data_IF_359982689987
#
_entry.id   IF_359982689987
#
_cell.length_a   1.000
_cell.length_b   1.000
_cell.length_c   1.000
_cell.angle_alpha   90.00
_cell.angle_beta   90.00
_cell.angle_gamma   90.00
#
_symmetry.space_group_name_H-M   'P 1'
#
loop_
_entity.id
_entity.type
_entity.pdbx_description
1 polymer ?
#
# COMPACT_ATOMS: atom_id res chain seq x y z
N UNK A 1 -16.21 -15.62 5.14
CA UNK A 1 -14.96 -15.82 4.43
C UNK A 1 -13.70 -14.94 5.22
N UNK A 2 -12.93 -15.20 6.00
CA UNK A 2 -11.93 -14.34 6.67
C UNK A 2 -11.07 -13.74 5.48
N UNK A 3 -11.17 -12.08 4.88
CA UNK A 3 -10.18 -11.65 4.20
C UNK A 3 -9.04 -10.98 4.89
N UNK A 4 -7.98 -11.89 4.94
CA UNK A 4 -6.82 -11.77 5.41
C UNK A 4 -6.07 -12.43 5.26
N UNK A 5 -4.59 -11.31 4.83
CA UNK A 5 -3.38 -11.78 4.81
C UNK A 5 -3.00 -12.90 5.66
N UNK A 6 -1.84 -13.91 5.30
CA UNK A 6 -1.78 -14.68 5.95
C UNK A 6 -0.78 -14.34 7.33
N UNK A 7 0.16 -13.47 7.22
CA UNK A 7 0.76 -12.67 8.06
C UNK A 7 0.58 -10.84 8.09
N UNK A 8 0.81 -10.20 9.03
CA UNK A 8 1.03 -8.96 9.17
C UNK A 8 2.61 -8.90 9.43
N UNK A 9 3.38 -7.95 8.80
CA UNK A 9 4.96 -7.15 9.01
C UNK A 9 4.65 -5.79 9.69
N UNK A 10 5.70 -5.57 10.60
CA UNK A 10 5.49 -4.40 10.64
C UNK A 10 7.08 -3.93 10.42
N UNK A 11 7.44 -2.90 9.69
CA UNK A 11 8.67 -2.64 9.83
C UNK A 11 9.26 -1.33 10.74
N UNK A 12 9.73 -1.59 11.47
CA UNK A 12 10.06 -0.51 12.40
C UNK A 12 11.37 -0.14 13.32
N UNK A 13 12.19 0.48 13.71
CA UNK A 13 13.61 0.65 14.47
C UNK A 13 13.20 -0.11 15.74
N UNK A 14 13.82 -1.06 16.34
CA UNK A 14 13.58 -1.36 17.44
C UNK A 14 14.26 -0.64 18.83
N UNK A 15 14.82 1.02 18.40
CA UNK A 15 14.68 1.81 18.97
C UNK A 15 13.30 2.69 19.37
N UNK A 16 12.61 2.55 18.56
CA UNK A 16 11.41 3.24 18.75
C UNK A 16 10.24 2.61 19.43
N UNK A 17 10.77 2.26 20.80
CA UNK A 17 9.47 1.53 21.08
C UNK A 17 8.10 2.48 21.53
N UNK A 18 8.07 3.63 21.31
CA UNK A 18 6.58 4.54 21.28
C UNK A 18 5.98 4.14 20.01
N UNK A 19 6.68 4.01 18.75
CA UNK A 19 5.92 3.29 17.68
C UNK A 19 5.21 2.10 17.83
N UNK A 20 6.46 1.07 18.50
CA UNK A 20 5.82 -0.02 18.61
C UNK A 20 4.52 -0.27 19.36
N UNK A 21 4.80 -0.09 20.52
CA UNK A 21 4.25 0.14 21.81
C UNK A 21 2.41 0.67 20.75
N UNK A 22 2.30 1.87 19.82
CA UNK A 22 1.15 1.80 20.00
C UNK A 22 0.77 1.29 18.66
N UNK A 23 1.76 0.30 17.49
CA UNK A 23 1.59 -0.46 16.71
C UNK A 23 0.34 -1.56 17.66
N UNK A 24 1.15 -2.12 18.66
CA UNK A 24 0.73 -3.31 19.34
C UNK A 24 -0.78 -2.80 19.71
N UNK A 25 -1.20 -2.07 20.94
CA UNK A 25 -2.23 -1.40 20.62
C UNK A 25 -3.10 -1.45 20.15
N UNK A 26 -2.62 -0.59 18.53
CA UNK A 26 -3.82 -0.12 17.54
C UNK A 26 -4.14 -1.81 16.84
N UNK A 27 -3.32 -2.50 16.29
CA UNK A 27 -3.54 -3.93 16.02
C UNK A 27 -4.53 -4.70 16.76
N UNK A 28 -4.39 -4.88 17.84
CA UNK A 28 -5.22 -5.19 19.33
C UNK A 28 -6.45 -4.58 18.74
N UNK A 29 -6.74 -3.59 18.84
CA UNK A 29 -8.24 -2.69 19.32
C UNK A 29 -8.93 -3.45 17.74
N UNK A 30 -7.83 -3.57 16.57
CA UNK A 30 -8.18 -3.78 15.25
C UNK A 30 -8.62 -5.46 14.84
N UNK A 31 -8.68 -6.32 16.22
CA UNK A 31 -8.21 -7.59 16.01
C UNK A 31 -7.50 -8.00 14.80
N UNK A 32 -6.27 -7.56 14.62
CA UNK A 32 -5.07 -7.79 14.14
C UNK A 32 -4.02 -8.68 15.23
N UNK A 33 -3.33 -9.81 14.46
CA UNK A 33 -1.99 -9.68 14.74
C UNK A 33 -0.83 -9.17 13.94
N UNK A 34 0.07 -8.99 14.40
CA UNK A 34 1.15 -8.00 13.88
C UNK A 34 2.79 -8.66 14.14
N UNK A 35 3.80 -8.91 13.39
CA UNK A 35 5.08 -9.31 13.77
C UNK A 35 5.82 -8.45 13.40
N UNK A 36 6.80 -8.23 14.60
CA UNK A 36 8.16 -6.93 14.19
C UNK A 36 8.49 -7.21 12.66
N UNK A 37 9.02 -6.69 11.98
CA UNK A 37 10.69 -6.82 11.34
C UNK A 37 11.23 -5.84 12.25
N UNK A 38 12.82 -5.69 12.16
CA UNK A 38 13.74 -5.02 13.00
C UNK A 38 14.50 -3.89 11.84
N UNK A 39 14.38 -2.88 12.33
CA UNK A 39 14.68 -1.94 11.12
C UNK A 39 16.20 -2.29 11.23
N UNK A 40 16.90 -1.82 10.19
CA UNK A 40 18.28 -1.87 9.97
C UNK A 40 19.02 -0.30 10.13
N UNK A 41 20.14 0.12 10.76
CA UNK A 41 20.54 1.41 10.81
C UNK A 41 21.59 1.42 9.23
N UNK A 42 21.45 1.81 8.37
CA UNK A 42 22.22 2.03 7.01
C UNK A 42 23.34 2.08 7.50
N UNK A 43 24.29 3.18 8.22
CA UNK A 43 25.80 3.26 8.59
C UNK A 43 26.03 1.13 9.10
N UNK A 44 25.63 0.54 9.37
CA UNK A 44 25.57 -0.69 9.58
C UNK A 44 25.69 -1.74 8.42
N UNK A 45 25.09 -1.27 7.15
CA UNK A 45 25.17 -2.09 5.84
C UNK A 45 26.69 -1.71 5.42
N UNK A 46 27.47 -2.80 5.16
CA UNK A 46 28.77 -2.71 4.30
C UNK A 46 28.81 -2.22 2.78
N UNK A 47 29.27 -1.51 2.33
CA UNK A 47 29.33 -1.56 0.97
C UNK A 47 29.32 -2.64 -0.22
N UNK A 48 29.84 -3.69 0.77
CA UNK A 48 29.96 -4.90 -0.25
C UNK A 48 28.35 -6.05 0.22
N UNK A 49 27.63 -5.54 0.85
CA UNK A 49 26.49 -6.21 0.90
C UNK A 49 25.27 -5.02 0.15
N UNK A 50 25.94 -3.96 -0.60
CA UNK A 50 24.72 -3.76 -1.31
C UNK A 50 25.20 -3.76 -2.80
N UNK A 51 23.76 -4.80 -3.39
CA UNK A 51 24.25 -4.80 -5.17
C UNK A 51 24.51 -3.87 -5.66
N UNK A 52 25.26 -3.92 -6.66
CA UNK A 52 25.56 -2.65 -7.28
C UNK A 52 26.67 -3.39 -8.74
N UNK A 53 26.44 -2.94 -9.79
CA UNK A 53 27.19 -3.32 -11.22
C UNK A 53 27.90 -2.48 -11.49
N UNK A 54 27.86 -1.19 -11.18
CA UNK A 54 28.97 0.23 -11.72
C UNK A 54 29.27 0.84 -10.69
N UNK A 55 30.55 1.62 -10.47
CA UNK A 55 31.04 2.37 -9.37
C UNK A 55 29.66 3.61 -9.50
N UNK A 56 29.04 4.02 -8.08
CA UNK A 56 28.39 5.11 -7.98
C UNK A 56 28.36 5.57 -6.36
N UNK A 57 27.97 6.69 -6.22
CA UNK A 57 27.80 6.77 -4.92
C UNK A 57 26.82 5.98 -3.60
N UNK A 58 27.67 6.09 -2.64
CA UNK A 58 26.66 4.99 -1.26
C UNK A 58 25.24 6.08 -1.30
N UNK A 59 23.97 5.42 -1.34
CA UNK A 59 23.19 5.90 -1.29
C UNK A 59 22.88 6.48 0.34
N UNK A 60 22.53 7.61 0.54
CA UNK A 60 22.19 7.82 1.91
C UNK A 60 21.19 6.58 3.18
N UNK A 61 22.26 6.75 4.10
CA UNK A 61 21.90 5.68 5.60
C UNK A 61 20.40 5.50 5.97
N UNK A 62 19.84 6.37 6.05
CA UNK A 62 18.52 6.29 6.12
C UNK A 62 17.60 5.37 5.12
N UNK A 63 17.83 5.77 3.52
CA UNK A 63 17.27 5.24 2.56
C UNK A 63 17.76 3.96 2.30
N UNK A 64 18.96 3.37 2.16
CA UNK A 64 19.64 2.40 2.26
C UNK A 64 18.88 1.39 3.98
N UNK A 65 18.97 1.90 4.90
CA UNK A 65 18.66 0.85 6.35
C UNK A 65 17.01 0.77 5.62
N UNK A 66 16.26 1.45 5.50
CA UNK A 66 15.04 0.93 4.40
C UNK A 66 14.42 0.29 4.27
N UNK A 67 15.24 0.30 3.04
CA UNK A 67 15.47 -0.54 1.68
C UNK A 67 16.11 -2.02 2.56
N UNK A 68 17.03 -2.42 3.68
CA UNK A 68 17.23 -2.89 3.96
C UNK A 68 16.18 -4.47 4.59
N UNK A 69 15.66 -3.03 5.69
CA UNK A 69 14.82 -4.05 6.83
C UNK A 69 13.38 -4.57 5.85
N UNK A 70 12.92 -3.41 4.52
CA UNK A 70 11.72 -4.11 3.78
C UNK A 70 12.36 -5.49 3.17
N UNK A 71 13.39 -5.45 2.63
CA UNK A 71 14.33 -6.62 2.26
C UNK A 71 13.86 -7.88 3.64
N UNK A 72 14.36 -7.58 4.17
CA UNK A 72 13.93 -8.61 5.52
C UNK A 72 12.81 -9.05 5.61
N UNK A 73 11.82 -8.34 5.46
CA UNK A 73 10.61 -8.78 5.47
C UNK A 73 9.86 -9.53 4.47
N UNK A 74 10.50 -9.12 3.07
CA UNK A 74 10.20 -10.08 2.07
C UNK A 74 10.79 -11.52 2.00
N UNK A 75 12.13 -11.76 3.02
CA UNK A 75 12.63 -12.98 2.72
C UNK A 75 12.06 -14.06 3.92
N UNK A 76 11.24 -13.36 4.69
CA UNK A 76 10.33 -14.27 5.66
C UNK A 76 9.05 -14.57 4.64
N UNK A 77 8.54 -14.02 4.00
CA UNK A 77 7.49 -14.42 3.55
C UNK A 77 8.70 -15.58 2.42
N UNK A 78 9.37 -15.23 1.65
CA UNK A 78 9.97 -16.66 1.53
C UNK A 78 10.05 -17.58 2.11
N UNK A 79 11.16 -17.71 2.98
CA UNK A 79 11.72 -18.28 4.33
C UNK A 79 10.81 -18.93 5.34
N UNK A 80 9.04 -18.69 5.35
CA UNK A 80 8.24 -19.70 6.17
C UNK A 80 7.17 -19.90 5.17
N UNK A 81 7.52 -19.35 3.96
CA UNK A 81 6.36 -20.17 2.87
C UNK A 81 4.73 -19.57 2.68
N UNK A 82 5.25 -18.02 3.53
CA UNK A 82 3.89 -17.47 3.07
C UNK A 82 3.41 -16.93 1.91
N UNK A 83 1.38 -17.59 1.81
CA UNK A 83 0.71 -17.89 0.41
C UNK A 83 1.15 -15.99 0.61
N UNK A 84 0.29 -15.24 1.14
CA UNK A 84 0.88 -13.71 1.39
C UNK A 84 0.81 -13.29 2.50
N UNK A 85 1.78 -11.92 2.61
CA UNK A 85 1.79 -11.13 3.89
C UNK A 85 1.26 -9.40 3.47
N UNK A 86 1.19 -8.87 4.37
CA UNK A 86 1.00 -7.81 4.19
C UNK A 86 2.12 -6.96 5.33
N UNK A 87 2.86 -5.53 4.92
CA UNK A 87 3.82 -5.27 5.30
C UNK A 87 3.48 -3.52 5.30
N UNK A 88 3.89 -3.28 6.55
CA UNK A 88 3.58 -1.85 7.46
C UNK A 88 4.90 -0.81 7.66
N UNK A 89 4.71 -0.07 7.65
CA UNK A 89 5.93 0.90 7.95
C UNK A 89 5.00 1.38 9.58
N UNK A 90 5.85 1.57 10.59
CA UNK A 90 5.19 1.29 11.80
C UNK A 90 4.40 2.95 12.40
N UNK A 91 4.84 4.30 11.77
CA UNK A 91 4.09 5.40 12.00
C UNK A 91 2.68 5.09 10.87
N UNK A 92 1.95 4.12 10.59
CA UNK A 92 0.62 4.37 9.93
C UNK A 92 -0.63 3.81 11.10
N UNK A 93 -1.28 4.56 10.24
CA UNK A 93 -2.86 3.68 10.90
C UNK A 93 -3.70 3.62 9.87
N UNK A 94 -5.26 3.25 10.36
CA UNK A 94 -6.26 2.96 9.16
C UNK A 94 -7.32 2.96 10.15
N UNK A 95 -8.80 3.19 9.11
CA UNK A 95 -10.00 3.40 9.68
C UNK A 95 -9.99 2.43 10.22
N UNK A 96 -11.13 2.11 11.54
CA UNK A 96 -11.61 0.98 12.18
C UNK A 96 -12.29 -0.08 11.37
N UNK A 97 -12.73 0.50 10.06
CA UNK A 97 -13.60 -0.02 9.14
C UNK A 97 -12.60 -0.70 8.33
N UNK A 98 -11.04 -1.18 8.46
CA UNK A 98 -10.19 -1.54 7.92
C UNK A 98 -10.51 -3.03 7.60
N UNK A 99 -11.12 -4.06 8.17
CA UNK A 99 -11.64 -5.23 7.46
C UNK A 99 -12.62 -5.46 6.34
N UNK A 100 -13.60 -4.18 6.46
CA UNK A 100 -14.59 -4.40 5.26
C UNK A 100 -14.05 -3.52 3.95
N UNK A 101 -12.85 -2.34 4.56
CA UNK A 101 -11.97 -1.95 3.65
C UNK A 101 -11.27 -2.60 2.75
N UNK A 102 -10.50 -3.98 2.96
CA UNK A 102 -9.72 -4.83 2.91
C UNK A 102 -10.66 -6.49 2.34
N UNK A 103 -12.13 -6.51 2.60
CA UNK A 103 -12.86 -7.52 1.58
C UNK A 103 -13.18 -6.44 0.60
N UNK A 104 -13.44 -5.47 0.15
CA UNK A 104 -14.11 -4.75 -0.62
C UNK A 104 -12.64 -4.61 -1.50
N UNK A 105 -11.79 -4.31 -1.49
CA UNK A 105 -10.22 -4.33 -2.04
C UNK A 105 -9.89 -5.93 -2.80
N UNK A 106 -10.31 -7.26 -1.98
CA UNK A 106 -10.23 -8.37 -2.59
C UNK A 106 -11.53 -8.54 -3.41
N UNK A 107 -12.72 -8.04 -3.32
CA UNK A 107 -13.47 -8.43 -4.43
C UNK A 107 -13.32 -7.53 -5.73
N UNK A 108 -12.69 -6.45 -5.77
CA UNK A 108 -11.86 -5.70 -6.50
C UNK A 108 -11.47 -5.79 -7.26
N UNK A 109 -10.05 -6.59 -6.67
CA UNK A 109 -8.86 -6.86 -7.37
C UNK A 109 -8.78 -8.28 -8.03
N UNK A 110 -10.06 -9.27 -7.48
CA UNK A 110 -10.34 -9.99 -7.95
C UNK A 110 -11.57 -10.02 -9.35
N UNK A 111 -12.14 -8.59 -9.40
CA UNK A 111 -12.68 -8.53 -10.55
C UNK A 111 -11.28 -8.14 -11.61
N UNK A 112 -10.65 -7.52 -11.21
CA UNK A 112 -9.24 -7.12 -12.52
C UNK A 112 -8.56 -8.24 -12.75
N UNK A 113 -8.22 -8.94 -11.96
CA UNK A 113 -7.23 -10.40 -12.16
C UNK A 113 -7.62 -12.03 -11.87
N UNK A 114 -8.48 -12.00 -11.85
CA UNK A 114 -9.43 -13.05 -12.13
C UNK A 114 -10.03 -13.55 -13.37
N UNK A 115 -9.64 -14.85 -14.03
CA UNK A 115 -10.55 -14.75 -15.34
C UNK A 115 -12.06 -14.96 -15.42
N UNK A 116 -12.84 -14.65 -16.04
CA UNK A 116 -14.40 -14.51 -16.18
C UNK A 116 -14.71 -16.43 -15.76
N UNK A 117 -15.91 -16.81 -15.43
CA UNK A 117 -16.48 -18.06 -15.64
C UNK A 117 -15.96 -18.73 -16.71
N UNK A 118 -15.98 -20.01 -16.74
CA UNK A 118 -15.31 -21.08 -17.95
C UNK A 118 -14.69 -20.27 -19.36
N UNK A 119 -13.72 -19.39 -19.10
CA UNK A 119 -13.33 -18.28 -19.73
C UNK A 119 -11.74 -18.22 -19.72
N UNK A 120 -10.92 -17.61 -20.53
CA UNK A 120 -9.99 -17.18 -20.58
C UNK A 120 -9.55 -15.74 -20.68
N UNK A 121 -11.02 -15.15 -20.85
CA UNK A 121 -11.14 -13.64 -20.95
C UNK A 121 -11.13 -13.09 -19.40
N UNK A 122 -10.76 -11.53 -19.42
CA UNK A 122 -10.69 -10.89 -18.16
C UNK A 122 -11.74 -9.94 -18.13
N UNK A 123 -12.30 -9.47 -17.06
CA UNK A 123 -13.32 -7.92 -17.12
C UNK A 123 -12.55 -7.20 -17.60
N UNK A 124 -11.27 -6.82 -17.50
CA UNK A 124 -10.23 -6.03 -17.75
C UNK A 124 -9.88 -6.68 -18.77
N UNK A 125 -9.90 -5.87 -20.10
CA UNK A 125 -10.00 -6.30 -21.66
C UNK A 125 -8.00 -6.27 -21.65
N UNK A 126 -7.64 -5.87 -21.08
CA UNK A 126 -6.43 -4.96 -21.22
C UNK A 126 -5.12 -6.20 -20.52
N UNK A 127 -6.00 -6.95 -19.64
CA UNK A 127 -5.18 -7.86 -18.73
C UNK A 127 -4.65 -9.35 -19.07
N UNK A 128 -3.71 -9.86 -18.79
CA UNK A 128 -2.69 -9.49 -18.30
C UNK A 128 -1.66 -8.60 -18.95
N UNK A 129 -1.56 -7.99 -20.34
CA UNK A 129 -1.04 -7.32 -20.97
C UNK A 129 -1.54 -6.64 -22.00
N UNK A 130 -1.32 -5.29 -22.31
CA UNK A 130 -2.07 -4.90 -23.32
C UNK A 130 -1.56 -4.69 -24.62
N UNK A 131 -2.78 -4.99 -25.71
CA UNK A 131 -2.10 -5.32 -27.06
C UNK A 131 -2.04 -3.87 -27.61
N UNK A 132 -1.35 -4.09 -28.65
CA UNK A 132 -1.28 -2.91 -29.48
C UNK A 132 -1.92 -2.04 -30.13
N UNK A 133 -3.48 -3.18 -30.37
CA UNK A 133 -4.38 -2.61 -30.93
C UNK A 133 -5.71 -2.74 -29.93
N UNK A 134 -5.44 -2.72 -28.14
CA UNK A 134 -6.30 -2.60 -27.63
C UNK A 134 -6.94 -0.92 -27.01
N UNK A 135 -7.56 -0.84 -26.57
CA UNK A 135 -8.80 0.18 -26.34
C UNK A 135 -7.69 1.50 -25.79
N UNK A 136 -7.81 2.30 -25.86
CA UNK A 136 -6.97 3.61 -25.36
C UNK A 136 -7.95 4.10 -23.88
N UNK A 137 -8.79 3.82 -23.67
CA UNK A 137 -10.23 3.82 -22.83
C UNK A 137 -10.97 2.66 -22.21
N UNK A 138 -10.32 1.89 -21.25
CA UNK A 138 -11.22 1.33 -20.28
C UNK A 138 -12.24 1.50 -19.67
N UNK A 139 -13.76 0.94 -19.81
CA UNK A 139 -14.66 1.07 -19.35
C UNK A 139 -14.02 1.26 -17.61
N UNK A 140 -14.70 1.80 -16.70
CA UNK A 140 -15.21 1.58 -15.26
C UNK A 140 -15.82 0.42 -14.96
N UNK A 141 -15.48 -0.42 -13.90
CA UNK A 141 -15.96 -1.81 -13.58
C UNK A 141 -17.26 -0.98 -12.06
N UNK A 142 -18.10 -0.87 -11.88
CA UNK A 142 -18.85 -0.21 -10.88
C UNK A 142 -18.65 -1.56 -9.81
N UNK A 143 -18.60 -1.16 -8.46
CA UNK A 143 -18.24 -1.99 -7.10
C UNK A 143 -19.46 -2.85 -7.11
N UNK A 144 -20.41 -2.17 -7.48
CA UNK A 144 -22.07 -2.36 -6.78
C UNK A 144 -22.99 -3.63 -8.10
N UNK A 145 -21.74 -3.62 -9.06
CA UNK A 145 -21.92 -4.58 -10.19
C UNK A 145 -20.98 -4.93 -10.69
N UNK A 146 -19.75 -5.87 -9.81
CA UNK A 146 -18.67 -6.64 -10.48
C UNK A 146 -19.05 -7.76 -10.71
N UNK A 147 -18.15 -7.88 -12.15
CA UNK A 147 -18.64 -9.55 -12.96
C UNK A 147 -18.52 -10.23 -12.00
N UNK A 148 -18.83 -11.46 -12.11
CA UNK A 148 -18.91 -13.13 -11.54
C UNK A 148 -17.65 -13.44 -12.21
N UNK A 149 -16.40 -13.55 -11.43
CA UNK A 149 -15.24 -14.25 -11.67
C UNK A 149 -14.90 -15.56 -10.89
N UNK A 150 -14.00 -16.55 -11.73
CA UNK A 150 -13.36 -17.80 -11.08
C UNK A 150 -12.99 -17.29 -10.05
N UNK A 151 -13.44 -18.74 -8.94
CA UNK A 151 -12.97 -18.48 -7.33
C UNK A 151 -11.84 -18.59 -7.06
N UNK A 152 -11.06 -17.78 -6.44
CA UNK A 152 -9.56 -17.57 -5.98
C UNK A 152 -9.30 -18.67 -5.04
N UNK A 153 -8.11 -19.19 -5.76
CA UNK A 153 -7.52 -20.41 -4.76
C UNK A 153 -6.30 -20.65 -3.65
N UNK A 154 -5.69 -19.42 -4.09
CA UNK A 154 -4.59 -18.89 -3.27
C UNK A 154 -4.72 -18.23 -2.06
N UNK A 155 -5.34 -16.87 -2.85
CA UNK A 155 -5.47 -15.88 -1.89
C UNK A 155 -7.00 -15.23 -1.97
N UNK A 156 -7.43 -14.71 -1.37
CA UNK A 156 -8.57 -13.89 -1.28
C UNK A 156 -8.50 -12.80 -1.92
N UNK A 157 -7.45 -11.93 -1.88
CA UNK A 157 -7.07 -11.06 -3.84
C UNK A 157 -6.80 -11.76 -5.10
N UNK A 158 -6.95 -12.77 -5.37
CA UNK A 158 -6.94 -13.40 -6.51
C UNK A 158 -5.43 -14.06 -6.41
N UNK A 159 -5.59 -14.77 -7.17
CA UNK A 159 -4.47 -15.87 -7.76
C UNK A 159 -3.02 -15.15 -8.30
N UNK A 160 -3.30 -14.15 -9.28
CA UNK A 160 -2.68 -13.68 -10.24
C UNK A 160 -1.90 -12.39 -10.07
N UNK A 161 -1.62 -11.69 -8.62
CA UNK A 161 -1.44 -10.71 -8.34
C UNK A 161 0.27 -10.81 -7.60
N UNK A 162 1.46 -9.41 -8.10
CA UNK A 162 2.71 -9.79 -7.23
C UNK A 162 2.60 -9.04 -5.68
N UNK A 163 2.09 -7.71 -5.89
CA UNK A 163 1.75 -6.57 -5.23
C UNK A 163 0.70 -5.86 -5.07
N UNK A 164 0.27 -5.75 -3.50
CA UNK A 164 -0.75 -4.63 -3.80
C UNK A 164 -0.53 -3.70 -2.89
N UNK A 165 -0.32 -2.42 -3.69
CA UNK A 165 -0.14 -1.48 -2.27
C UNK A 165 -0.85 -0.43 -2.14
N UNK A 166 -1.18 -1.06 -0.20
CA UNK A 166 -2.22 -0.35 -0.26
C UNK A 166 -2.07 0.52 0.96
N UNK A 167 -1.22 1.57 1.30
CA UNK A 167 -0.58 2.63 1.78
C UNK A 167 0.58 2.94 1.05
N UNK A 168 0.51 4.05 0.63
CA UNK A 168 1.33 4.89 -0.50
C UNK A 168 0.88 6.52 -0.20
N UNK A 169 1.84 7.31 -0.57
CA UNK A 169 0.97 8.91 -0.56
C UNK A 169 0.99 9.40 -1.90
N UNK A 170 1.00 8.74 -2.99
CA UNK A 170 0.56 9.14 -4.01
C UNK A 170 1.21 8.13 -5.49
N UNK A 171 -0.10 8.38 -6.72
CA UNK A 171 -0.51 7.05 -7.35
C UNK A 171 -1.25 7.56 -8.60
N UNK A 172 -0.63 7.51 -9.75
CA UNK A 172 -1.71 8.06 -10.99
C UNK A 172 -2.31 6.53 -10.89
N UNK A 173 -4.09 6.81 -11.91
CA UNK A 173 -4.20 6.23 -12.52
C UNK A 173 -3.31 5.59 -14.45
N UNK A 174 -3.35 4.43 -14.03
CA UNK A 174 -3.05 4.02 -15.64
C UNK A 174 -2.83 4.85 -16.73
N UNK A 175 -1.86 5.22 -17.37
CA UNK A 175 -1.65 6.26 -18.17
C UNK A 175 -2.51 5.90 -20.16
N UNK A 176 -3.06 6.57 -20.49
CA UNK A 176 -3.89 5.79 -22.24
C UNK A 176 -2.94 5.29 -22.43
N UNK A 177 -1.87 6.35 -23.07
CA UNK A 177 -0.46 5.88 -23.64
C UNK A 177 0.60 4.94 -23.16
N UNK A 178 0.32 4.31 -22.08
CA UNK A 178 1.24 3.37 -21.61
C UNK A 178 1.06 1.96 -22.40
N UNK A 179 1.85 1.63 -22.37
CA UNK A 179 1.82 -0.22 -23.18
C UNK A 179 2.15 -0.90 -22.56
N UNK A 180 2.10 -0.93 -21.39
CA UNK A 180 2.69 -2.23 -20.70
C UNK A 180 1.89 -2.18 -19.71
N UNK A 181 1.41 -1.24 -18.65
CA UNK A 181 0.41 -1.46 -17.61
C UNK A 181 -1.17 -1.30 -18.24
N UNK A 182 -2.15 -2.76 -17.56
CA UNK A 182 -3.34 -3.23 -17.83
C UNK A 182 -4.17 -1.32 -17.10
N UNK A 183 -5.18 -1.60 -17.99
CA UNK A 183 -5.98 0.05 -17.22
C UNK A 183 -6.93 -0.20 -16.93
N UNK A 184 -7.69 -1.41 -16.41
CA UNK A 184 -8.43 -1.97 -15.95
C UNK A 184 -8.96 -1.50 -14.59
N UNK A 185 -10.13 -0.90 -13.93
CA UNK A 185 -10.51 -0.46 -12.57
C UNK A 185 -11.55 -0.73 -11.89
N UNK A 186 -11.44 -0.49 -10.90
CA UNK A 186 -13.06 -0.78 -10.02
C UNK A 186 -13.18 0.45 -9.68
N UNK A 187 -14.53 0.89 -9.21
CA UNK A 187 -14.92 2.42 -9.01
C UNK A 187 -16.17 2.08 -8.06
N UNK A 188 -16.07 2.29 -6.13
CA UNK A 188 -16.47 2.16 -5.14
C UNK A 188 -17.00 3.12 -4.99
N UNK A 189 -18.39 3.95 -5.47
CA UNK A 189 -19.28 5.20 -5.15
C UNK A 189 -19.85 5.54 -3.76
N UNK A 190 -19.87 6.03 -3.33
CA UNK A 190 -20.63 6.44 -1.82
C UNK A 190 -19.41 5.42 -1.04
N UNK A 191 -18.78 5.47 -0.72
CA UNK A 191 -17.70 4.83 -0.07
C UNK A 191 -17.64 5.71 1.24
N UNK A 192 -18.47 5.45 2.43
CA UNK A 192 -18.68 6.30 3.34
C UNK A 192 -17.09 6.27 4.24
N UNK A 193 -15.94 5.47 3.58
CA UNK A 193 -14.62 5.55 4.31
C UNK A 193 -13.74 6.29 3.61
N UNK A 194 -13.76 7.25 2.93
CA UNK A 194 -13.16 7.78 1.76
C UNK A 194 -13.83 9.35 2.70
N UNK A 195 -12.57 10.28 3.04
CA UNK A 195 -12.86 11.45 3.36
C UNK A 195 -12.97 12.59 2.31
N UNK A 196 -13.75 13.45 2.26
CA UNK A 196 -14.05 14.63 1.73
C UNK A 196 -13.27 14.69 1.01
N UNK A 197 -13.27 15.44 -0.34
CA UNK A 197 -12.10 15.88 -1.47
C UNK A 197 -11.50 16.91 -1.03
N UNK A 198 -12.12 17.71 0.02
CA UNK A 198 -11.03 18.51 0.65
C UNK A 198 -10.21 18.10 1.30
N UNK A 199 -10.06 16.64 1.81
CA UNK A 199 -9.08 16.04 2.93
C UNK A 199 -8.43 15.17 2.73
N UNK A 200 -8.40 14.92 0.76
CA UNK A 200 -7.75 14.00 0.37
C UNK A 200 -6.94 14.51 -0.96
N UNK A 201 -5.69 14.30 -0.56
CA UNK A 201 -4.14 14.57 -1.14
C UNK A 201 -3.60 13.24 -1.69
N UNK A 202 -2.40 14.13 -2.83
CA UNK A 202 -1.62 13.02 -3.15
C UNK A 202 -0.53 13.90 -3.78
N UNK A 203 1.06 13.24 -4.01
CA UNK A 203 1.77 13.53 -4.55
C UNK A 203 1.46 13.51 -6.11
N UNK A 204 1.31 12.71 -6.49
CA UNK A 204 1.27 12.86 -7.91
C UNK A 204 0.33 13.64 -8.88
N UNK A 205 0.04 14.16 -9.09
CA UNK A 205 -0.59 15.04 -10.34
C UNK A 205 -0.97 14.92 -11.73
N UNK A 206 -1.69 15.05 -12.10
CA UNK A 206 -3.22 15.63 -11.77
C UNK A 206 -3.74 14.70 -11.02
N UNK A 207 -4.61 14.73 -9.77
CA UNK A 207 -5.57 13.64 -9.09
C UNK A 207 -6.34 13.53 -9.49
N UNK A 208 -6.65 12.41 -10.64
CA UNK A 208 -7.62 12.05 -11.66
C UNK A 208 -9.05 11.50 -10.74
N UNK A 209 -9.17 10.93 -9.64
CA UNK A 209 -9.68 10.24 -8.71
C UNK A 209 -10.60 11.70 -8.37
N UNK A 210 -9.77 12.76 -7.66
CA UNK A 210 -10.28 13.97 -6.89
C UNK A 210 -11.04 14.86 -8.16
N UNK A 211 -10.66 14.59 -9.26
CA UNK A 211 -10.53 15.46 -10.74
C UNK A 211 -12.10 15.11 -11.28
N UNK A 212 -11.83 14.46 -11.28
CA UNK A 212 -12.95 13.62 -12.59
C UNK A 212 -14.00 12.77 -11.49
N UNK A 213 -14.30 12.00 -9.97
CA UNK A 213 -15.21 11.04 -9.59
C UNK A 213 -16.03 11.91 -8.66
N UNK A 214 -17.33 11.55 -8.08
CA UNK A 214 -17.93 12.50 -7.24
C UNK A 214 -17.09 12.19 -5.62
N UNK A 215 -17.87 12.98 -4.95
CA UNK A 215 -17.23 12.98 -3.72
C UNK A 215 -17.21 11.26 -3.00
N UNK A 216 -16.53 10.61 -2.19
CA UNK A 216 -16.61 9.38 -1.44
C UNK A 216 -16.66 8.31 -2.47
N UNK A 217 -15.48 8.91 -3.42
CA UNK A 217 -15.10 7.58 -4.60
C UNK A 217 -13.83 6.79 -4.03
N UNK A 218 -13.69 5.54 -3.72
CA UNK A 218 -12.48 4.80 -4.14
C UNK A 218 -12.56 3.67 -5.15
N UNK A 219 -11.12 3.84 -5.60
CA UNK A 219 -11.05 3.30 -7.19
C UNK A 219 -10.19 2.27 -7.03
N UNK A 220 -9.91 1.12 -7.11
CA UNK A 220 -8.62 0.11 -7.15
C UNK A 220 -8.62 0.22 -8.54
N UNK A 221 -7.13 -0.75 -8.91
CA UNK A 221 -6.29 -0.42 -10.52
C UNK A 221 -4.97 -0.94 -10.46
N UNK A 222 -4.26 -0.71 -11.03
CA UNK A 222 -3.05 -0.81 -11.85
C UNK A 222 -2.40 -0.16 -11.16
N UNK A 223 -1.29 -0.25 -10.55
CA UNK A 223 -0.16 0.68 -10.42
C UNK A 223 0.99 1.38 -11.28
N UNK A 224 1.04 2.62 -11.09
CA UNK A 224 1.37 3.46 -12.16
C UNK A 224 2.10 4.75 -11.23
N UNK A 225 3.06 5.13 -11.73
CA UNK A 225 3.78 6.36 -10.40
C UNK A 225 3.78 6.34 -8.53
N UNK A 226 3.57 5.18 -8.33
CA UNK A 226 3.78 4.78 -6.76
C UNK A 226 4.87 5.49 -6.35
N UNK A 227 4.52 6.01 -4.90
CA UNK A 227 5.25 6.68 -4.07
C UNK A 227 5.27 6.34 -2.40
N UNK A 228 5.94 6.31 -1.75
CA UNK A 228 5.92 5.90 -0.05
C UNK A 228 5.21 4.44 -0.23
N UNK A 229 5.91 3.66 1.18
CA UNK A 229 5.51 2.22 1.18
C UNK A 229 4.93 2.32 2.73
N UNK A 230 4.30 2.64 2.48
CA UNK A 230 3.28 2.98 4.01
C UNK A 230 3.14 1.48 4.77
N UNK A 231 2.03 1.19 3.26
CA UNK A 231 1.22 -0.71 3.43
C UNK A 231 1.54 -0.99 1.99
N UNK A 232 2.31 -2.14 1.48
CA UNK A 232 1.89 -3.36 0.75
C UNK A 232 1.68 -4.84 1.20
N UNK A 233 0.94 -5.40 0.68
CA UNK A 233 0.75 -7.09 0.31
C UNK A 233 2.12 -7.18 -0.51
N UNK A 234 2.63 -8.20 -0.57
CA UNK A 234 3.37 -9.29 -1.30
C UNK A 234 2.47 -10.69 -1.64
N UNK A 235 2.40 -11.25 -2.66
CA UNK A 235 2.46 -12.90 -2.83
C UNK A 235 3.16 -13.37 -2.09
N UNK A 236 3.53 -15.05 -2.07
CA UNK A 236 4.74 -15.78 -2.33
C UNK A 236 5.54 -15.33 -3.63
N UNK A 237 4.80 -15.38 -4.93
CA UNK A 237 5.54 -15.52 -6.35
C UNK A 237 5.65 -14.27 -5.87
N UNK A 238 4.91 -13.14 -5.74
CA UNK A 238 5.30 -11.51 -5.92
C UNK A 238 7.27 -11.33 -4.75
N UNK A 239 6.88 -11.87 -3.92
CA UNK A 239 7.77 -11.53 -2.37
C UNK A 239 9.55 -12.53 -3.44
N UNK A 240 9.30 -13.65 -4.26
CA UNK A 240 10.19 -14.18 -4.63
C UNK A 240 10.67 -13.09 -5.87
N UNK A 241 10.10 -12.60 -6.41
CA UNK A 241 10.31 -11.66 -7.75
C UNK A 241 10.89 -10.20 -7.32
N UNK A 242 10.51 -9.93 -5.91
CA UNK A 242 11.08 -8.82 -5.25
C UNK A 242 12.33 -8.88 -5.16
N UNK A 243 12.63 -10.38 -3.96
CA UNK A 243 14.13 -10.57 -4.37
C UNK A 243 14.89 -10.73 -5.04
N UNK A 244 14.51 -10.80 -6.44
CA UNK A 244 15.29 -11.16 -7.59
C UNK A 244 15.76 -9.82 -7.76
N UNK A 245 14.46 -8.76 -8.28
CA UNK A 245 14.48 -7.23 -8.61
C UNK A 245 15.03 -6.07 -7.90
N UNK A 246 14.64 -6.54 -6.67
CA UNK A 246 15.43 -5.30 -5.46
C UNK A 246 16.47 -5.85 -4.57
N UNK A 247 17.03 -7.24 -4.54
CA UNK A 247 17.70 -7.44 -3.69
C UNK A 247 19.06 -8.10 -4.05
N UNK A 248 19.01 -8.21 -5.26
CA UNK A 248 19.80 -9.36 -6.57
C UNK A 248 20.06 -7.94 -7.62
N UNK A 249 19.51 -6.79 -7.99
CA UNK A 249 19.55 -5.50 -8.84
C UNK A 249 20.01 -3.97 -8.30
N UNK A 250 20.67 -3.49 -9.06
CA UNK A 250 20.93 -2.52 -8.59
C UNK A 250 20.11 -1.48 -7.76
N UNK A 251 20.60 -1.21 -5.89
CA UNK A 251 19.45 -0.43 -5.62
C UNK A 251 19.94 1.36 -5.43
N UNK A 252 19.27 1.82 -6.60
CA UNK A 252 19.45 3.06 -7.24
C UNK A 252 18.86 4.32 -6.39
N UNK A 253 17.85 4.01 -5.99
CA UNK A 253 16.79 4.53 -5.13
C UNK A 253 16.35 4.22 -4.25
N UNK A 254 15.20 5.30 -3.21
CA UNK A 254 14.45 4.62 -2.07
C UNK A 254 13.78 3.97 -2.54
N UNK A 255 13.24 2.50 -1.42
CA UNK A 255 12.39 1.55 -1.45
C UNK A 255 11.15 1.64 -2.32
N UNK A 256 10.59 2.98 -1.88
CA UNK A 256 9.24 2.98 -2.60
C UNK A 256 9.67 3.05 -3.97
N UNK A 257 10.82 3.58 -4.83
CA UNK A 257 10.82 3.82 -5.68
C UNK A 257 11.02 2.57 -6.96
N UNK A 258 12.52 1.97 -5.86
CA UNK A 258 12.45 0.41 -6.22
C UNK A 258 11.59 -0.51 -6.70
N UNK A 259 10.10 -0.04 -5.61
CA UNK A 259 8.99 -0.72 -5.87
C UNK A 259 7.89 -0.27 -6.85
N UNK A 260 8.24 1.08 -7.29
CA UNK A 260 7.44 1.59 -8.51
C UNK A 260 8.46 1.47 -9.47
N UNK A 261 9.51 0.52 -9.50
CA UNK A 261 10.03 0.16 -11.35
C UNK A 261 10.19 -1.44 -11.43
N UNK A 262 9.70 -1.53 -10.04
CA UNK A 262 9.35 -3.30 -10.60
C UNK A 262 7.90 -3.17 -10.79
N UNK A 263 6.98 -2.71 -10.35
CA UNK A 263 5.79 -2.21 -10.70
C UNK A 263 5.53 -2.37 -12.39
N UNK A 264 6.19 -1.52 -12.70
CA UNK A 264 6.39 -0.79 -14.00
C UNK A 264 6.75 -1.15 -15.07
N UNK A 265 8.12 -2.44 -14.63
CA UNK A 265 9.12 -2.91 -15.16
C UNK A 265 9.96 -1.87 -16.38
N UNK A 266 10.07 -0.63 -15.06
CA UNK A 266 11.62 0.29 -15.59
C UNK A 266 13.08 0.28 -15.32
N UNK A 267 13.25 1.44 -15.40
CA UNK A 267 15.03 1.03 -15.33
C UNK A 267 15.85 -0.40 -14.96
N UNK A 268 15.69 -1.19 -15.98
CA UNK A 268 15.94 -2.27 -16.28
C UNK A 268 15.41 -3.73 -15.20
N UNK A 269 14.25 -3.51 -15.18
CA UNK A 269 13.18 -4.26 -14.34
C UNK A 269 12.27 -5.03 -15.34
N UNK A 270 11.87 -6.03 -15.10
CA UNK A 270 10.56 -6.44 -15.58
C UNK A 270 9.04 -6.22 -14.78
N UNK A 271 7.96 -6.07 -15.75
CA UNK A 271 6.96 -5.75 -15.47
C UNK A 271 6.26 -6.76 -14.73
N UNK A 272 5.41 -6.29 -13.48
CA UNK A 272 4.89 -7.58 -12.37
C UNK A 272 3.24 -6.89 -11.96
N UNK A 273 2.30 -7.56 -11.65
CA UNK A 273 1.32 -7.56 -11.16
C UNK A 273 1.07 -6.61 -10.31
N UNK A 274 1.13 -5.75 -10.01
CA UNK A 274 0.72 -4.49 -9.11
C UNK A 274 -0.56 -4.39 -9.01
N UNK A 275 -1.45 -4.16 -8.26
CA UNK A 275 -2.79 -3.19 -7.95
C UNK A 275 -2.76 -2.07 -6.83
N UNK A 276 -3.17 -1.57 -6.33
CA UNK A 276 -3.72 -0.42 -5.63
C UNK A 276 -5.04 -0.03 -5.47
N UNK A 277 -4.82 0.95 -4.38
CA UNK A 277 -6.47 1.36 -4.26
C UNK A 277 -6.52 3.16 -4.00
N UNK A 278 -7.39 3.96 -3.99
CA UNK A 278 -6.96 5.57 -4.30
C UNK A 278 -8.36 5.80 -3.50
N UNK A 279 -8.43 6.62 -2.35
CA UNK A 279 -7.42 6.83 -1.69
C UNK A 279 -6.74 5.55 -0.58
N UNK A 280 -5.37 5.46 -0.31
CA UNK A 280 -4.97 4.15 0.17
C UNK A 280 -5.76 3.78 1.48
N UNK A 281 -5.64 3.03 1.62
CA UNK A 281 -6.35 2.40 3.16
C UNK A 281 -5.21 2.87 4.49
N UNK A 282 -3.75 2.49 4.54
CA UNK A 282 -2.98 2.85 5.70
C UNK A 282 -2.17 4.18 5.21
N UNK A 283 -2.10 5.07 6.13
CA UNK A 283 -1.69 6.95 5.84
C UNK A 283 -1.11 6.82 7.46
N UNK A 284 -0.13 7.79 7.13
CA UNK A 284 0.76 8.56 8.30
C UNK A 284 0.08 8.36 8.80
N UNK A 285 0.53 7.99 10.45
CA UNK A 285 -0.10 8.94 11.96
C UNK A 285 0.84 9.58 11.69
N UNK A 286 0.92 11.36 12.80
CA UNK A 286 1.48 11.70 13.07
C UNK A 286 0.88 12.35 14.81
N UNK A 287 1.90 11.83 15.68
CA UNK A 287 1.47 11.35 16.66
C UNK A 287 1.67 13.22 17.40
N UNK A 288 0.84 13.61 18.49
CA UNK A 288 0.94 14.72 19.71
C UNK A 288 2.24 14.77 20.14
N UNK A 289 3.01 15.54 20.06
CA UNK A 289 4.77 15.58 20.07
C UNK A 289 5.95 16.53 19.81
N UNK A 290 7.15 16.43 20.08
CA UNK A 290 7.89 17.42 19.07
C UNK A 290 8.23 17.03 17.93
N UNK A 291 8.17 17.80 16.97
CA UNK A 291 8.06 17.65 15.72
C UNK A 291 9.60 16.97 14.49
N UNK A 292 10.92 17.04 15.69
CA UNK A 292 11.98 16.58 15.32
C UNK A 292 11.53 14.88 15.56
N UNK A 293 10.72 14.26 16.27
CA UNK A 293 10.72 13.53 16.74
C UNK A 293 10.04 12.21 16.12
N UNK A 294 9.20 13.26 14.83
CA UNK A 294 8.05 12.93 13.39
C UNK A 294 9.14 11.82 12.43
N UNK A 295 10.44 11.73 12.15
CA UNK A 295 10.81 10.52 11.74
C UNK A 295 12.46 10.30 11.91
N UNK A 296 13.16 9.09 11.65
CA UNK A 296 14.14 8.77 11.29
C UNK A 296 14.77 9.53 10.14
N UNK A 297 13.81 9.95 9.37
CA UNK A 297 14.37 9.83 7.64
C UNK A 297 14.23 11.45 7.46
N UNK A 298 15.18 11.67 7.54
CA UNK A 298 15.24 13.75 7.42
C UNK A 298 14.71 14.70 8.13
N UNK A 299 15.20 15.67 8.25
CA UNK A 299 15.03 16.71 9.48
C UNK A 299 13.71 17.40 9.04
N UNK A 300 12.55 17.30 10.46
CA UNK A 300 11.18 17.67 10.01
C UNK A 300 10.99 19.22 11.23
N UNK A 301 12.42 19.71 11.23
CA UNK A 301 12.30 21.13 11.74
C UNK A 301 12.45 21.00 13.28
N UNK A 302 12.17 22.04 13.95
CA UNK A 302 12.09 22.36 15.73
C UNK A 302 10.16 22.79 15.88
N UNK A 303 9.35 22.38 17.07
CA UNK A 303 8.28 22.53 17.21
C UNK A 303 7.72 21.27 18.02
N UNK A 304 6.15 21.70 18.18
CA UNK A 304 5.91 20.70 19.30
C UNK A 304 4.17 20.79 18.06
N UNK A 305 3.50 19.57 18.12
CA UNK A 305 2.16 19.28 17.52
C UNK A 305 1.35 18.83 18.83
N UNK A 306 0.37 19.54 19.11
CA UNK A 306 -0.59 19.47 20.09
C UNK A 306 -1.59 18.21 20.07
N UNK A 307 -1.51 17.62 18.87
CA UNK A 307 -2.69 16.75 19.09
C UNK A 307 -2.20 16.03 17.67
N UNK A 308 -2.46 14.87 17.94
CA UNK A 308 -2.65 13.64 16.97
C UNK A 308 -3.38 13.83 15.30
N UNK A 309 -2.57 13.36 14.37
CA UNK A 309 -3.62 13.45 12.77
C UNK A 309 -3.10 12.34 12.80
N UNK A 310 -4.16 11.66 11.71
CA UNK A 310 -3.66 10.60 10.83
C UNK A 310 -4.61 11.12 9.47
N UNK A 311 -3.37 11.22 8.35
CA UNK A 311 -4.12 11.51 7.00
C UNK A 311 -4.85 10.88 6.70
N UNK A 312 -5.73 11.16 5.56
CA UNK A 312 -6.70 10.50 4.82
C UNK A 312 -7.85 10.05 5.51
N UNK A 313 -7.84 9.57 6.86
CA UNK A 313 -8.61 8.14 7.48
C UNK A 313 -9.34 9.13 8.40
N UNK A 314 -10.93 8.62 8.41
CA UNK A 314 -11.75 9.32 9.33
C UNK A 314 -12.19 9.08 10.26
N UNK A 315 -12.27 7.52 10.52
CA UNK A 315 -11.94 7.17 11.69
C UNK A 315 -10.47 6.15 12.11
N UNK A 316 -10.09 6.94 12.41
CA UNK A 316 -8.62 6.38 12.66
C UNK A 316 -8.15 5.48 14.31
N UNK A 317 -8.14 4.54 13.98
CA UNK A 317 -7.56 3.42 15.04
C UNK A 317 -7.38 4.38 16.43
N UNK A 318 -6.47 4.67 15.86
CA UNK A 318 -5.04 5.30 16.45
C UNK A 318 -5.55 6.54 17.92
N UNK A 319 -6.47 7.46 17.07
CA UNK A 319 -7.37 8.64 17.43
C UNK A 319 -8.53 8.47 18.15
N UNK A 320 -9.47 6.77 18.24
CA UNK A 320 -9.91 6.39 18.69
C UNK A 320 -10.21 5.42 19.74
N UNK A 321 -8.45 5.66 20.23
CA UNK A 321 -8.26 4.02 21.32
C UNK A 321 -8.85 4.11 22.57
N UNK A 322 -9.57 5.20 23.32
CA UNK A 322 -10.23 5.66 24.23
C UNK A 322 -11.55 4.91 23.98
N UNK A 323 -12.52 5.75 23.04
CA UNK A 323 -13.49 4.97 22.79
C UNK A 323 -13.72 3.37 22.61
N UNK A 324 -12.46 2.73 21.36
CA UNK A 324 -12.14 1.65 21.43
C UNK A 324 -11.88 0.52 22.90
N UNK A 325 -10.97 1.12 24.08
CA UNK A 325 -11.40 0.39 25.05
C UNK A 325 -12.05 0.28 26.05
N UNK A 326 -13.05 1.59 26.10
CA UNK A 326 -14.12 1.31 26.85
C UNK A 326 -15.20 0.84 25.93
N UNK A 327 -15.24 -0.36 24.68
CA UNK A 327 -16.55 -0.63 23.91
C UNK A 327 -17.21 0.55 23.67
N UNK A 328 -16.97 1.76 23.35
CA UNK A 328 -17.46 2.74 22.83
C UNK A 328 -17.76 2.25 21.56
N UNK A 329 -18.70 3.03 20.85
CA UNK A 329 -18.99 3.28 19.16
C UNK A 329 -19.29 4.58 18.94
N UNK A 330 -18.92 5.57 19.54
CA UNK A 330 -19.55 7.01 19.27
C UNK A 330 -17.91 7.37 18.78
N UNK A 331 -17.61 7.43 17.57
CA UNK A 331 -16.22 7.45 16.94
C UNK A 331 -15.96 8.63 16.58
N UNK A 332 -15.07 9.33 16.81
CA UNK A 332 -14.50 10.88 16.14
C UNK A 332 -13.90 10.71 14.71
N UNK A 333 -14.27 11.27 14.05
CA UNK A 333 -14.53 11.68 12.55
C UNK A 333 -13.42 12.83 12.67
N UNK A 334 -12.30 12.72 11.90
CA UNK A 334 -11.56 13.34 12.00
C UNK A 334 -11.84 14.41 10.55
N UNK A 335 -12.81 13.90 9.32
CA UNK A 335 -13.06 14.30 8.33
C UNK A 335 -14.35 14.67 8.45
N UNK A 336 -15.79 14.80 8.80
CA UNK A 336 -16.93 15.11 8.59
C UNK A 336 -17.20 15.92 7.41
N UNK A 337 -18.22 15.72 6.87
CA UNK A 337 -18.83 16.05 5.51
C UNK A 337 -19.06 17.45 5.53
N UNK A 338 -20.06 17.49 7.23
CA UNK A 338 -20.32 19.32 7.24
C UNK A 338 -19.00 19.19 8.25
N UNK A 339 -18.90 21.06 8.26
CA UNK A 339 -17.92 20.84 9.77
C UNK A 339 -19.11 21.53 10.53
N UNK A 340 -18.54 20.92 11.99
CA UNK A 340 -19.76 20.98 13.02
C UNK A 340 -20.35 23.07 13.45
#
# INVERSE_FOLDING_TARGET
MVVQFQEIFVVGLPSRTDRRDGMFLQAALSDMRIEFIDGVNGKDIPDKAIPTTFERERMNDASLGSWRAHMNAIQEVVQRNLTSALILEDDVDWDIRIKRQLQDLALSTRAITQPLPHSKLYADPTFPAPSKESFTVVPDILFNSLPTTEPPRISPYGDNWDLLWVGHCGMHFPFEDNPVIPKGRVIHLKDETVAPKKNIWTFNIPFTLKDKYPEHTRAVHHVQEGVCTLGYAVSQAGARKLLHELGLKDVTDGFDILVRFFCEGAKGRKYHHCLTTQPALFHHHRAAGPLSAESDIGDHGGGFREKGSTDMVRWSVRLNADVLLEGGTDFVDQYPDNSP
#
